data_IF_392864647185
#
_entry.id   IF_392864647185
#
_cell.length_a   1.000
_cell.length_b   1.000
_cell.length_c   1.000
_cell.angle_alpha   90.00
_cell.angle_beta   90.00
_cell.angle_gamma   90.00
#
_symmetry.space_group_name_H-M   'P 1'
#
loop_
_entity.id
_entity.type
_entity.pdbx_description
1 polymer ?
#
# COMPACT_ATOMS: atom_id res chain seq x y z
N UNK A 1 -4.33 -11.43 -17.90
CA UNK A 1 -4.93 -11.03 -16.45
C UNK A 1 -4.31 -10.42 -15.95
N UNK A 2 -2.91 -10.65 -16.56
CA UNK A 2 -1.75 -9.70 -15.56
C UNK A 2 -1.68 -7.94 -15.79
N UNK A 3 -2.47 -7.39 -16.79
CA UNK A 3 -2.14 -6.12 -16.69
C UNK A 3 -3.13 -5.63 -15.77
N UNK A 4 -4.11 -6.14 -15.16
CA UNK A 4 -5.36 -5.37 -14.37
C UNK A 4 -4.90 -5.04 -12.81
N UNK A 5 -4.00 -6.22 -12.43
CA UNK A 5 -3.28 -6.27 -11.09
C UNK A 5 -1.92 -5.57 -11.55
N UNK A 6 -1.34 -5.38 -12.31
CA UNK A 6 0.02 -4.90 -12.41
C UNK A 6 -0.63 -3.08 -12.33
N UNK A 7 -1.33 -2.97 -13.17
CA UNK A 7 -2.44 -1.43 -12.95
C UNK A 7 -2.58 -1.35 -11.42
N UNK A 8 -3.04 -1.87 -11.04
CA UNK A 8 -3.64 -2.12 -9.33
C UNK A 8 -2.33 -1.62 -9.01
N UNK A 9 -1.48 -2.38 -8.76
CA UNK A 9 0.00 -2.39 -7.90
C UNK A 9 0.74 -1.00 -8.33
N UNK A 10 0.44 -0.65 -9.16
CA UNK A 10 0.85 1.17 -9.62
C UNK A 10 0.51 2.22 -8.63
N UNK A 11 -1.06 1.92 -8.73
CA UNK A 11 -2.16 2.57 -8.24
C UNK A 11 -1.53 2.58 -6.73
N UNK A 12 -1.24 1.76 -6.15
CA UNK A 12 -1.42 1.19 -4.96
C UNK A 12 0.00 2.25 -5.08
N UNK A 13 0.92 1.80 -4.93
CA UNK A 13 2.31 2.61 -4.68
C UNK A 13 2.28 3.90 -4.96
N UNK A 14 1.65 4.64 -6.19
CA UNK A 14 1.69 5.89 -6.53
C UNK A 14 0.82 6.68 -5.38
N UNK A 15 -0.67 5.95 -4.90
CA UNK A 15 -1.48 6.25 -3.57
C UNK A 15 -0.44 6.57 -2.36
N UNK A 16 -0.11 5.40 -2.28
CA UNK A 16 0.95 5.78 -0.88
C UNK A 16 2.48 6.69 -0.85
N UNK A 17 2.82 6.95 -1.82
CA UNK A 17 3.58 7.58 -1.90
C UNK A 17 2.84 9.46 -2.00
N UNK A 18 1.80 9.59 -2.29
CA UNK A 18 1.20 10.78 -2.68
C UNK A 18 0.61 11.02 -1.09
N UNK A 19 -0.16 10.02 -0.37
CA UNK A 19 0.04 9.86 1.12
C UNK A 19 0.56 9.98 2.19
N UNK A 20 1.85 9.77 1.52
CA UNK A 20 2.83 9.67 2.71
C UNK A 20 3.53 11.52 2.86
N UNK A 21 3.61 12.30 1.63
CA UNK A 21 4.05 13.25 1.42
C UNK A 21 3.23 14.44 1.96
N UNK A 22 2.16 14.35 0.87
CA UNK A 22 1.14 15.34 0.93
C UNK A 22 0.61 15.99 2.37
N UNK A 23 0.01 14.82 3.61
CA UNK A 23 -0.37 14.71 4.64
C UNK A 23 0.52 14.50 5.75
N UNK A 24 0.85 15.97 6.30
CA UNK A 24 1.67 16.37 7.64
C UNK A 24 0.47 16.13 8.63
N UNK A 25 -0.61 15.20 8.58
CA UNK A 25 -1.94 15.09 9.26
C UNK A 25 -1.17 14.07 10.51
N UNK A 26 -0.12 14.65 11.36
CA UNK A 26 -0.30 14.20 12.34
C UNK A 26 0.00 12.86 12.95
N UNK A 27 1.06 12.09 13.97
CA UNK A 27 0.93 10.66 14.00
C UNK A 27 0.49 9.78 14.26
N UNK A 28 -0.79 10.00 14.22
CA UNK A 28 -2.48 9.16 14.20
C UNK A 28 -2.39 8.67 12.46
N UNK A 29 -1.98 9.22 11.67
CA UNK A 29 -2.42 8.94 10.24
C UNK A 29 -1.34 8.46 9.91
N UNK A 30 -0.09 8.55 10.00
CA UNK A 30 1.26 7.77 10.18
C UNK A 30 0.80 6.49 10.49
N UNK A 31 0.77 6.12 12.16
CA UNK A 31 0.57 5.13 11.92
C UNK A 31 -0.25 4.27 11.70
N UNK A 32 -0.95 4.30 11.12
CA UNK A 32 -2.54 3.54 10.25
C UNK A 32 -2.04 3.41 8.97
N UNK A 33 -1.16 4.71 8.33
CA UNK A 33 -0.38 4.16 6.75
C UNK A 33 0.70 2.81 6.61
N UNK A 34 1.46 3.22 8.02
CA UNK A 34 2.55 1.89 8.23
C UNK A 34 1.55 0.53 8.62
N UNK A 35 0.81 0.71 9.45
CA UNK A 35 -0.25 -0.84 9.23
C UNK A 35 -0.62 -1.41 7.84
N UNK A 36 -1.45 -0.24 7.66
CA UNK A 36 -1.50 -0.28 6.11
C UNK A 36 -0.76 -1.34 5.05
N UNK A 37 0.30 -0.62 4.71
CA UNK A 37 1.51 -0.99 4.11
C UNK A 37 2.15 -2.12 4.73
N UNK A 38 2.39 -2.72 6.17
CA UNK A 38 2.71 -3.75 6.42
C UNK A 38 1.38 -5.30 6.27
N UNK A 39 0.21 -4.72 6.47
CA UNK A 39 -0.57 -5.45 5.61
C UNK A 39 -0.75 -5.90 4.24
N UNK A 40 -0.21 -4.86 3.56
CA UNK A 40 -0.31 -5.09 1.91
C UNK A 40 1.14 -6.11 1.61
N UNK A 41 2.07 -5.72 2.32
CA UNK A 41 3.29 -6.91 2.38
C UNK A 41 3.08 -8.02 2.57
N UNK A 42 2.13 -8.25 4.14
CA UNK A 42 1.75 -9.61 3.96
C UNK A 42 1.07 -10.27 3.28
N UNK A 43 0.41 -9.40 2.78
CA UNK A 43 -0.35 -10.00 1.85
C UNK A 43 0.01 -10.71 0.33
N UNK A 44 1.18 -9.33 0.11
CA UNK A 44 1.65 -9.62 -1.27
C UNK A 44 2.83 -11.24 -0.78
N UNK A 45 3.41 -11.49 0.25
CA UNK A 45 4.16 -12.49 0.50
C UNK A 45 3.29 -13.74 0.61
N UNK A 46 2.01 -13.89 1.63
CA UNK A 46 1.09 -14.44 1.20
C UNK A 46 0.23 -15.03 -0.04
N UNK A 47 0.26 -14.17 -0.76
CA UNK A 47 -0.03 -13.78 -2.30
C UNK A 47 -0.31 -15.44 -3.02
N UNK A 48 0.68 -16.71 -2.59
CA UNK A 48 0.62 -17.74 -3.53
C UNK A 48 0.41 -18.94 -2.47
N UNK A 49 -0.05 -18.79 -1.69
CA UNK A 49 -0.59 -20.01 -1.56
C UNK A 49 -1.35 -21.13 -2.21
N UNK A 50 -0.85 -21.66 -2.98
CA UNK A 50 -1.29 -22.71 -4.01
C UNK A 50 -3.09 -23.20 -3.23
#
# INVERSE_FOLDING_TARGET
MSSLLYIIAIILIIGWLLGFFVYDVGSLIHILLVIALIAIILRLIRGRGI
#
